data_IF_964941281385
#
_entry.id   IF_964941281385
#
_cell.length_a   1.000
_cell.length_b   1.000
_cell.length_c   1.000
_cell.angle_alpha   90.00
_cell.angle_beta   90.00
_cell.angle_gamma   90.00
#
_symmetry.space_group_name_H-M   'P 1'
#
loop_
_entity.id
_entity.type
_entity.pdbx_description
1 polymer ?
#
# COMPACT_ATOMS: atom_id res chain seq x y z
N UNK A 1 13.64 -12.76 28.06
CA UNK A 1 12.60 -12.57 27.30
C UNK A 1 12.26 -13.90 26.87
N UNK A 2 11.56 -14.88 26.73
CA UNK A 2 11.25 -15.78 25.97
C UNK A 2 10.64 -15.93 24.32
N UNK A 3 11.14 -15.92 23.33
CA UNK A 3 10.66 -16.23 21.97
C UNK A 3 9.71 -17.39 21.94
N UNK A 4 8.44 -17.28 21.22
CA UNK A 4 7.40 -18.34 20.90
C UNK A 4 7.78 -18.23 19.19
N UNK A 5 7.51 -19.90 18.72
CA UNK A 5 7.26 -19.83 17.45
C UNK A 5 5.73 -19.96 16.70
N UNK A 6 5.30 -19.20 16.22
CA UNK A 6 4.44 -19.30 15.35
C UNK A 6 3.99 -20.21 14.67
N UNK A 7 2.74 -21.34 15.20
CA UNK A 7 2.81 -22.39 14.72
C UNK A 7 1.99 -22.31 13.06
N UNK A 8 2.17 -23.44 12.44
CA UNK A 8 1.22 -23.46 10.93
C UNK A 8 1.02 -21.92 10.42
N UNK A 9 1.75 -21.25 10.50
CA UNK A 9 2.09 -20.32 9.56
C UNK A 9 2.47 -21.03 7.73
N UNK A 10 1.56 -20.03 6.89
CA UNK A 10 1.37 -21.04 5.80
C UNK A 10 2.44 -20.84 4.45
N UNK A 11 3.84 -19.65 5.40
CA UNK A 11 4.32 -19.90 4.33
C UNK A 11 6.06 -19.68 4.71
N UNK A 12 6.91 -19.85 4.37
CA UNK A 12 8.17 -20.24 4.87
C UNK A 12 8.50 -18.32 4.92
N UNK A 13 7.98 -17.39 4.14
CA UNK A 13 8.49 -15.82 4.44
C UNK A 13 6.92 -15.33 4.44
N UNK A 14 7.43 -14.16 5.51
CA UNK A 14 6.81 -12.88 5.70
C UNK A 14 7.07 -11.82 5.07
N UNK A 15 6.68 -11.02 4.21
CA UNK A 15 6.93 -10.05 3.62
C UNK A 15 6.87 -8.49 4.41
N UNK A 16 5.79 -8.72 5.18
CA UNK A 16 5.22 -7.51 6.12
C UNK A 16 4.81 -8.10 7.39
N UNK A 17 4.56 -7.68 8.60
CA UNK A 17 3.38 -7.51 9.58
C UNK A 17 3.26 -6.33 10.10
N UNK A 18 1.70 -5.89 10.93
CA UNK A 18 1.68 -5.29 11.01
C UNK A 18 0.69 -5.08 12.45
N UNK A 19 0.51 -4.60 13.34
CA UNK A 19 -0.34 -4.48 14.46
C UNK A 19 -1.21 -3.49 14.17
N UNK A 20 -2.95 -3.80 14.47
CA UNK A 20 -3.58 -3.52 14.46
C UNK A 20 -4.74 -4.00 15.23
N UNK A 21 -5.41 -2.96 16.40
CA UNK A 21 -6.55 -3.26 17.17
C UNK A 21 -6.41 -4.96 18.00
N UNK A 22 -5.32 -4.84 18.28
CA UNK A 22 -4.93 -6.10 18.70
C UNK A 22 -4.33 -7.10 18.23
N UNK A 23 -4.49 -7.24 17.06
CA UNK A 23 -4.11 -8.47 16.04
C UNK A 23 -2.98 -8.62 15.38
N UNK A 24 -2.19 -9.08 15.12
CA UNK A 24 -1.31 -8.85 13.98
C UNK A 24 -1.36 -9.47 12.68
N UNK A 25 -1.85 -8.62 11.88
CA UNK A 25 -1.73 -8.71 10.16
C UNK A 25 -0.66 -9.10 9.40
N UNK A 26 -0.60 -10.31 9.07
CA UNK A 26 0.71 -10.20 8.14
C UNK A 26 0.58 -10.87 6.46
N UNK A 27 1.41 -10.26 5.60
CA UNK A 27 1.42 -10.24 4.39
C UNK A 27 2.32 -11.30 3.62
N UNK A 28 2.19 -12.53 2.83
CA UNK A 28 2.59 -13.31 2.77
C UNK A 28 2.91 -13.43 1.01
N UNK A 29 4.45 -14.14 0.91
CA UNK A 29 4.41 -14.05 -0.40
C UNK A 29 3.54 -14.58 -1.56
N UNK A 30 3.03 -15.47 -1.15
CA UNK A 30 1.59 -15.93 -2.34
C UNK A 30 0.30 -15.29 -1.72
N UNK A 31 0.38 -14.16 -1.88
CA UNK A 31 -1.12 -13.35 -2.22
C UNK A 31 -1.98 -13.15 -1.02
N UNK A 32 -1.51 -14.13 0.24
CA UNK A 32 -2.77 -14.05 1.10
C UNK A 32 -2.36 -13.21 2.44
N UNK A 33 -2.97 -12.45 2.88
CA UNK A 33 -2.96 -12.20 4.29
C UNK A 33 -3.47 -12.97 5.57
N UNK A 34 -2.78 -12.90 6.28
CA UNK A 34 -3.07 -14.04 7.58
C UNK A 34 -3.26 -12.89 8.74
N UNK A 35 -4.19 -13.03 9.58
CA UNK A 35 -4.85 -12.84 10.81
C UNK A 35 -4.10 -13.44 11.95
N UNK A 36 -2.79 -13.28 12.98
CA UNK A 36 -2.18 -13.85 13.84
C UNK A 36 -2.60 -13.36 15.60
N UNK A 37 -3.66 -14.23 15.90
CA UNK A 37 -3.87 -13.61 17.39
C UNK A 37 -2.84 -13.66 18.27
N UNK A 38 -2.53 -12.64 19.34
CA UNK A 38 -1.29 -12.52 19.81
C UNK A 38 -1.60 -13.27 20.97
N UNK A 39 -2.41 -13.88 21.87
CA UNK A 39 -2.48 -14.95 22.98
C UNK A 39 -2.12 -16.24 22.18
N UNK A 40 -2.97 -16.84 21.47
CA UNK A 40 -2.84 -18.45 21.34
C UNK A 40 -1.93 -18.43 20.12
N UNK A 41 -1.20 -17.74 19.23
CA UNK A 41 -0.82 -17.30 18.19
C UNK A 41 -1.11 -18.57 16.83
N UNK A 42 -2.51 -19.05 17.01
CA UNK A 42 -3.12 -19.20 15.67
C UNK A 42 -3.14 -18.20 14.65
N UNK A 43 -3.10 -18.80 13.74
CA UNK A 43 -2.91 -18.15 11.89
C UNK A 43 -4.47 -18.64 11.90
N UNK A 44 -5.18 -17.22 10.70
CA UNK A 44 -5.99 -17.52 10.24
C UNK A 44 -6.15 -16.94 9.21
N UNK A 45 -6.26 -17.26 7.76
CA UNK A 45 -6.09 -16.64 6.55
C UNK A 45 -7.32 -16.05 6.33
N UNK A 46 -7.36 -14.83 6.09
CA UNK A 46 -8.11 -13.40 5.90
C UNK A 46 -8.13 -13.82 4.05
N UNK A 47 -8.90 -14.47 3.74
CA UNK A 47 -9.76 -14.36 2.18
C UNK A 47 -9.35 -13.06 1.36
N UNK A 48 -8.82 -13.10 -0.09
CA UNK A 48 -9.08 -11.69 -0.52
C UNK A 48 -10.00 -12.17 -1.69
N UNK A 49 -11.01 -11.30 -1.90
CA UNK A 49 -12.36 -11.92 -3.16
C UNK A 49 -11.69 -12.19 -4.60
N UNK A 50 -10.49 -11.72 -4.60
CA UNK A 50 -9.93 -12.00 -6.18
C UNK A 50 -8.61 -12.28 -6.02
N UNK A 51 -7.70 -13.77 -6.54
CA UNK A 51 -6.24 -13.41 -6.25
C UNK A 51 -6.21 -13.21 -7.52
N UNK A 52 -5.71 -11.92 -7.91
CA UNK A 52 -5.12 -10.97 -8.87
C UNK A 52 -3.63 -11.00 -8.69
N UNK A 53 -2.52 -10.84 -9.76
CA UNK A 53 -1.19 -10.84 -9.63
C UNK A 53 -0.95 -9.84 -9.00
N UNK A 54 -0.51 -8.91 -7.83
CA UNK A 54 -0.42 -8.02 -6.99
C UNK A 54 0.77 -8.49 -6.08
N UNK A 55 1.81 -7.23 -5.69
CA UNK A 55 2.62 -6.98 -4.53
C UNK A 55 1.73 -6.38 -3.53
N UNK A 56 1.43 -6.81 -2.48
CA UNK A 56 0.55 -6.90 -1.34
C UNK A 56 1.44 -5.34 0.05
N UNK A 57 0.98 -4.72 -0.04
CA UNK A 57 1.49 -3.72 1.48
C UNK A 57 0.70 -3.26 2.49
N UNK A 58 0.14 -3.75 3.75
CA UNK A 58 -0.32 -3.38 4.72
C UNK A 58 0.15 -1.99 5.28
N UNK A 59 -1.36 -1.05 5.58
CA UNK A 59 -0.19 0.47 5.97
C UNK A 59 -2.00 0.62 7.09
N UNK A 60 -1.03 0.79 8.58
CA UNK A 60 -2.26 1.14 9.51
C UNK A 60 -2.19 2.46 9.30
N UNK A 61 -3.42 3.04 9.88
CA UNK A 61 -3.59 4.55 10.29
C UNK A 61 -4.24 4.75 11.29
N UNK A 62 -3.16 4.44 12.57
CA UNK A 62 -3.18 4.50 13.79
C UNK A 62 -4.50 3.11 13.91
N UNK A 63 -5.12 2.54 15.30
CA UNK A 63 -6.10 1.75 15.39
C UNK A 63 -7.50 1.99 14.65
N UNK A 64 -7.71 3.00 13.83
CA UNK A 64 -8.98 3.25 13.35
C UNK A 64 -9.35 2.70 11.85
N UNK A 65 -8.16 2.54 11.42
CA UNK A 65 -8.36 1.86 9.62
C UNK A 65 -7.20 1.06 9.44
N UNK A 66 -7.43 0.41 8.67
CA UNK A 66 -6.32 -0.73 7.96
C UNK A 66 -6.39 -0.86 6.34
N UNK A 67 -5.21 -0.41 5.93
CA UNK A 67 -5.08 -0.42 4.50
C UNK A 67 -4.38 -1.12 3.74
N UNK A 68 -5.09 -2.00 2.60
CA UNK A 68 -4.22 -2.95 1.98
C UNK A 68 -4.10 -2.50 0.71
N UNK A 69 -3.09 -2.01 0.28
CA UNK A 69 -2.27 -1.49 -1.20
C UNK A 69 -1.82 -2.70 -1.88
N UNK A 70 -2.59 -3.21 -3.01
CA UNK A 70 -2.34 -4.05 -4.25
C UNK A 70 -1.84 -3.33 -5.32
N UNK A 71 -0.52 -3.40 -5.65
CA UNK A 71 0.44 -2.97 -6.31
C UNK A 71 0.18 -3.81 -7.28
N UNK A 72 0.06 -3.72 -9.06
CA UNK A 72 -0.34 -4.68 -10.54
C UNK A 72 0.91 -4.37 -11.07
N UNK A 73 1.19 -5.32 -12.11
CA UNK A 73 1.49 -4.53 -13.73
C UNK A 73 0.47 -4.72 -14.86
N UNK A 74 0.16 -3.28 -15.20
CA UNK A 74 -1.19 -4.01 -16.39
C UNK A 74 -0.25 -4.32 -17.45
N UNK A 75 -1.30 -4.86 -18.16
CA UNK A 75 -0.58 -5.50 -19.82
C UNK A 75 -1.04 -4.56 -20.49
N UNK A 76 -0.35 -3.75 -21.35
CA UNK A 76 -1.41 -3.25 -22.67
C UNK A 76 -1.23 -3.84 -23.78
N UNK A 77 -1.30 -4.56 -24.00
CA UNK A 77 -1.56 -4.76 -25.43
C UNK A 77 -0.79 -4.49 -26.84
N UNK A 78 0.27 -3.73 -26.64
CA UNK A 78 1.20 -2.81 -27.75
C UNK A 78 2.64 -2.97 -27.83
N UNK A 79 3.19 -2.65 -28.92
CA UNK A 79 4.45 -2.68 -28.77
C UNK A 79 5.53 -1.77 -27.83
N UNK A 80 5.29 -0.94 -26.97
CA UNK A 80 5.79 -0.20 -26.22
C UNK A 80 5.41 -0.90 -24.68
N UNK A 81 6.67 -1.43 -24.56
CA UNK A 81 6.63 -2.33 -23.22
C UNK A 81 7.05 -2.01 -21.80
N UNK A 82 6.36 -0.68 -22.06
CA UNK A 82 6.04 0.57 -20.62
C UNK A 82 4.77 -0.48 -20.25
N UNK A 83 5.31 -1.14 -18.68
CA UNK A 83 4.63 -1.72 -18.05
C UNK A 83 4.22 -0.81 -17.12
N UNK A 84 2.61 -0.61 -17.14
CA UNK A 84 2.21 0.48 -16.08
C UNK A 84 1.74 -0.07 -14.83
N UNK A 85 2.72 0.59 -13.97
CA UNK A 85 1.72 0.47 -12.76
C UNK A 85 1.09 0.89 -12.60
N UNK A 86 -0.58 -0.09 -12.20
CA UNK A 86 -1.39 0.21 -11.52
C UNK A 86 -1.63 -0.16 -9.94
N UNK A 87 -2.62 0.11 -9.31
CA UNK A 87 -3.19 -0.42 -7.67
C UNK A 87 -4.68 -0.49 -7.42
N UNK A 88 -4.68 -1.23 -6.49
CA UNK A 88 -5.68 -1.33 -6.15
C UNK A 88 -5.89 -1.10 -4.52
N UNK A 89 -6.83 -0.21 -3.89
CA UNK A 89 -6.84 0.15 -2.26
C UNK A 89 -8.08 -0.56 -1.92
N UNK A 90 -7.95 -1.66 -0.55
CA UNK A 90 -9.02 -1.91 0.03
C UNK A 90 -8.47 -1.87 1.67
N UNK A 91 -9.73 -1.50 2.42
CA UNK A 91 -10.06 -1.27 3.84
C UNK A 91 -10.47 -2.34 4.29
N UNK A 92 -9.80 -2.70 5.21
CA UNK A 92 -10.69 -3.85 6.11
C UNK A 92 -11.51 -3.33 6.55
N UNK A 93 -12.92 -3.92 6.44
CA UNK A 93 -14.17 -4.46 7.39
C UNK A 93 -13.81 -5.18 8.67
N UNK A 94 -13.39 -5.35 9.45
CA UNK A 94 -13.59 -6.04 11.14
C UNK A 94 -14.28 -6.95 11.02
N UNK A 95 -15.57 -6.75 11.30
CA UNK A 95 -16.81 -7.18 11.84
C UNK A 95 -17.06 -7.99 10.43
N UNK A 96 -17.23 -7.74 9.33
CA UNK A 96 -17.30 -8.82 7.90
C UNK A 96 -16.30 -9.58 7.94
N UNK A 97 -14.55 -9.34 8.39
CA UNK A 97 -13.67 -10.18 7.96
C UNK A 97 -13.24 -10.17 6.74
N UNK A 98 -13.63 -8.95 6.24
CA UNK A 98 -13.05 -8.88 4.23
C UNK A 98 -12.83 -7.52 3.96
N UNK A 99 -11.88 -7.59 2.72
CA UNK A 99 -11.46 -6.53 2.49
C UNK A 99 -12.36 -5.72 1.43
N UNK A 100 -12.45 -4.55 1.80
CA UNK A 100 -13.35 -3.68 0.88
C UNK A 100 -12.56 -2.80 0.24
N UNK A 101 -13.12 -3.00 -1.21
CA UNK A 101 -12.15 -1.87 -2.23
C UNK A 101 -12.57 -0.15 -1.74
N UNK A 102 -11.99 0.70 -2.06
CA UNK A 102 -12.00 2.02 -1.63
C UNK A 102 -11.36 2.69 -2.87
N UNK A 103 -11.87 4.05 -3.34
CA UNK A 103 -11.60 5.13 -4.16
C UNK A 103 -11.29 6.48 -3.37
N UNK A 104 -11.43 6.39 -2.04
CA UNK A 104 -11.01 7.63 -0.84
C UNK A 104 -10.35 7.12 0.24
N UNK A 105 -9.58 8.04 0.63
CA UNK A 105 -8.93 7.82 1.97
C UNK A 105 -8.57 8.48 3.07
N UNK A 106 -9.67 9.23 3.02
CA UNK A 106 -10.55 10.35 4.00
C UNK A 106 -9.65 11.16 4.08
N UNK A 107 -8.56 12.20 2.84
CA UNK A 107 -7.61 13.27 2.85
C UNK A 107 -6.42 12.57 3.46
N UNK A 108 -6.15 11.50 3.78
CA UNK A 108 -4.57 10.90 4.14
C UNK A 108 -3.85 10.14 2.83
N UNK A 109 -2.57 10.25 3.12
CA UNK A 109 -1.50 10.00 2.31
C UNK A 109 -0.82 8.88 3.06
N UNK A 110 -0.44 7.92 1.91
CA UNK A 110 -0.23 6.14 2.27
C UNK A 110 1.50 6.37 1.80
N UNK A 111 2.26 6.39 2.78
CA UNK A 111 3.41 6.25 2.28
C UNK A 111 4.17 4.34 2.30
N UNK A 112 4.21 3.91 0.37
CA UNK A 112 4.45 2.96 0.68
C UNK A 112 5.95 2.46 0.91
N UNK A 113 6.59 1.89 1.97
CA UNK A 113 8.07 2.04 2.68
C UNK A 113 8.67 1.02 1.75
N UNK A 114 9.81 0.55 0.74
CA UNK A 114 10.52 -0.61 0.75
C UNK A 114 11.75 -0.95 1.27
N UNK A 115 11.50 -2.35 1.89
CA UNK A 115 13.06 -2.60 2.93
C UNK A 115 12.64 -2.63 4.36
N UNK A 116 13.49 -1.60 5.16
CA UNK A 116 14.00 -1.38 6.60
C UNK A 116 12.60 -0.49 7.28
N UNK A 117 12.37 0.33 6.07
CA UNK A 117 11.29 1.43 6.88
C UNK A 117 9.46 0.38 6.64
N UNK A 118 8.85 0.84 7.46
CA UNK A 118 7.65 -0.04 7.87
C UNK A 118 6.78 1.24 7.03
N UNK A 119 5.50 0.88 6.44
CA UNK A 119 4.59 1.19 5.64
C UNK A 119 4.12 2.44 6.57
N UNK A 120 3.57 3.42 6.70
CA UNK A 120 3.07 4.57 7.15
C UNK A 120 1.89 5.30 6.25
N UNK A 121 0.80 6.14 7.43
CA UNK A 121 -0.29 7.26 6.75
C UNK A 121 0.01 8.05 7.97
N UNK A 122 -0.21 9.87 7.29
CA UNK A 122 -0.39 10.83 7.60
C UNK A 122 -1.56 11.01 6.89
N UNK A 123 -2.40 12.37 7.83
CA UNK A 123 -3.28 13.25 6.88
C UNK A 123 -2.21 14.09 6.44
N UNK A 124 -3.24 14.36 5.33
CA UNK A 124 -2.48 15.56 4.09
C UNK A 124 -2.68 16.83 4.99
N UNK A 125 -3.31 17.06 5.93
CA UNK A 125 -3.27 18.52 6.94
C UNK A 125 -2.18 18.44 7.70
N UNK A 126 -1.23 17.42 8.19
CA UNK A 126 -0.44 16.85 8.82
C UNK A 126 0.73 17.47 8.32
N UNK A 127 1.12 17.89 7.26
CA UNK A 127 2.13 17.84 6.29
C UNK A 127 2.01 19.69 6.12
N UNK A 128 3.09 20.62 6.00
CA UNK A 128 3.39 22.42 5.86
C UNK A 128 2.72 22.32 4.94
N UNK A 129 1.68 23.48 5.37
CA UNK A 129 0.82 24.09 3.91
C UNK A 129 1.86 24.59 3.02
N UNK A 130 1.40 24.46 1.55
CA UNK A 130 2.00 24.24 0.19
C UNK A 130 3.15 23.30 0.37
N UNK A 131 3.32 22.57 0.92
CA UNK A 131 4.63 21.39 0.54
C UNK A 131 3.97 20.73 -0.99
N UNK A 132 3.07 20.99 -1.25
CA UNK A 132 2.94 20.29 -2.73
C UNK A 132 2.02 18.37 -2.42
N UNK A 133 1.82 18.22 -1.57
CA UNK A 133 1.17 16.95 -1.21
C UNK A 133 0.24 17.02 -1.10
N UNK A 134 -0.91 16.47 -1.83
CA UNK A 134 -2.60 16.53 -1.60
C UNK A 134 -2.55 14.71 -0.92
N UNK A 135 -3.87 15.34 -0.11
CA UNK A 135 -4.71 14.41 0.42
C UNK A 135 -5.02 12.77 -0.86
N UNK A 136 -5.37 11.98 -0.17
CA UNK A 136 -5.67 10.81 -0.72
C UNK A 136 -4.98 10.66 -2.33
N UNK A 137 -3.62 9.81 -1.65
CA UNK A 137 -2.24 9.70 -2.40
C UNK A 137 -1.86 8.81 -1.98
N UNK A 138 -0.46 7.77 -2.65
CA UNK A 138 -0.25 6.90 -2.63
C UNK A 138 0.97 7.40 -2.83
N UNK A 139 2.41 7.20 -2.35
CA UNK A 139 3.82 7.27 -2.52
C UNK A 139 4.49 6.14 -2.52
N UNK A 140 5.04 5.51 -3.55
CA UNK A 140 6.07 4.65 -3.34
C UNK A 140 7.24 5.01 -3.07
N UNK A 141 8.28 4.57 -2.49
CA UNK A 141 9.41 5.19 -2.03
C UNK A 141 10.38 4.74 -2.80
N UNK A 142 10.14 3.66 -4.08
CA UNK A 142 10.78 3.08 -4.99
C UNK A 142 11.15 3.89 -6.05
N UNK A 143 12.00 4.00 -6.98
CA UNK A 143 12.78 4.50 -8.11
C UNK A 143 12.35 3.89 -9.50
N UNK A 144 11.08 4.57 -9.82
CA UNK A 144 10.89 4.11 -11.18
C UNK A 144 11.74 5.43 -11.74
N UNK A 145 12.69 5.23 -12.53
CA UNK A 145 13.35 5.64 -14.03
C UNK A 145 13.38 7.04 -13.46
N UNK A 146 12.32 7.90 -14.12
CA UNK A 146 12.24 9.50 -14.78
C UNK A 146 11.34 10.03 -13.72
N UNK A 147 11.27 9.35 -12.03
CA UNK A 147 11.00 9.96 -10.84
C UNK A 147 10.17 9.38 -9.99
N UNK A 148 9.78 10.24 -8.58
CA UNK A 148 8.96 9.88 -7.66
C UNK A 148 7.95 10.60 -7.89
N UNK A 149 6.84 9.30 -8.08
CA UNK A 149 5.17 10.26 -8.53
C UNK A 149 4.32 9.77 -7.56
N UNK A 150 3.28 10.37 -7.14
CA UNK A 150 2.26 10.49 -6.06
C UNK A 150 1.11 9.38 -7.49
N UNK A 151 0.68 8.55 -6.60
CA UNK A 151 -0.41 7.44 -7.45
C UNK A 151 -1.81 8.41 -6.59
N UNK A 152 -3.14 8.75 -7.50
CA UNK A 152 -4.13 8.84 -7.29
C UNK A 152 -5.54 7.93 -7.69
N UNK A 153 -6.22 8.12 -7.32
CA UNK A 153 -7.43 7.64 -7.68
C UNK A 153 -8.25 8.09 -9.05
N UNK A 154 -8.49 7.17 -10.54
CA UNK A 154 -9.42 7.96 -11.11
C UNK A 154 -8.71 8.99 -12.23
N UNK A 155 -6.80 8.87 -12.55
CA UNK A 155 -6.15 9.44 -13.26
C UNK A 155 -6.46 8.97 -14.65
N UNK A 156 -6.97 9.89 -15.54
CA UNK A 156 -6.61 9.57 -17.28
C UNK A 156 -5.76 10.16 -17.62
N UNK A 157 -5.27 8.71 -18.33
CA UNK A 157 -3.74 8.64 -19.11
C UNK A 157 -3.98 9.13 -20.02
N UNK A 158 -4.45 9.22 -20.89
CA UNK A 158 -4.98 9.85 -22.56
C UNK A 158 -5.54 8.24 -22.89
N UNK A 159 -5.46 7.53 -22.62
CA UNK A 159 -6.10 6.12 -23.69
C UNK A 159 -7.55 5.60 -22.77
N UNK A 160 -8.17 5.40 -24.44
CA UNK A 160 -10.12 5.53 -23.86
C UNK A 160 -10.12 3.69 -23.43
N UNK A 161 -9.56 3.14 -23.19
CA UNK A 161 -9.38 1.68 -22.60
C UNK A 161 -9.21 1.81 -21.06
N UNK A 162 -8.56 3.31 -20.25
CA UNK A 162 -8.32 3.26 -19.26
C UNK A 162 -9.34 2.78 -17.83
N UNK A 163 -9.70 1.89 -17.68
CA UNK A 163 -10.86 1.53 -16.48
C UNK A 163 -10.21 2.73 -14.84
N UNK A 164 -10.74 3.47 -14.64
CA UNK A 164 -10.76 4.49 -13.82
C UNK A 164 -10.68 3.86 -12.74
N UNK A 165 -11.49 2.63 -12.11
CA UNK A 165 -11.39 2.11 -10.74
C UNK A 165 -10.09 2.09 -10.21
N UNK A 166 -8.93 2.23 -10.58
CA UNK A 166 -8.00 1.86 -10.53
C UNK A 166 -6.99 3.58 -9.93
N UNK A 167 -6.16 3.02 -8.80
CA UNK A 167 -4.90 4.24 -8.63
C UNK A 167 -3.82 4.08 -9.45
N UNK A 168 -3.58 5.05 -10.23
CA UNK A 168 -2.25 5.21 -11.11
C UNK A 168 -1.38 6.66 -11.06
N UNK A 169 -0.36 6.49 -11.13
CA UNK A 169 0.45 7.45 -11.20
C UNK A 169 -0.41 9.05 -11.95
N UNK A 170 0.12 9.70 -11.33
CA UNK A 170 -0.26 11.07 -11.45
C UNK A 170 0.89 11.87 -11.55
N UNK A 171 1.23 12.81 -12.43
CA UNK A 171 2.42 13.42 -13.09
C UNK A 171 1.92 15.16 -12.85
N UNK A 172 1.49 15.22 -11.26
CA UNK A 172 1.21 16.15 -11.16
C UNK A 172 2.86 16.03 -9.88
N UNK A 173 3.34 16.92 -9.55
CA UNK A 173 4.45 17.61 -8.69
C UNK A 173 4.87 16.32 -8.39
N UNK A 174 6.17 16.41 -9.00
CA UNK A 174 6.87 15.22 -8.98
C UNK A 174 8.11 15.39 -8.09
N UNK A 175 8.31 14.39 -7.28
CA UNK A 175 8.74 13.88 -6.04
C UNK A 175 10.47 13.50 -6.12
N UNK A 176 11.36 14.33 -5.29
CA UNK A 176 12.81 13.42 -5.23
C UNK A 176 12.83 13.05 -4.13
N UNK A 177 13.21 11.76 -4.17
CA UNK A 177 13.77 11.51 -2.50
C UNK A 177 14.95 11.91 -2.34
N UNK A 178 15.08 12.51 -1.13
CA UNK A 178 16.92 12.97 -0.91
C UNK A 178 17.30 11.80 0.03
N UNK A 179 16.61 11.47 1.03
CA UNK A 179 17.01 10.21 1.86
C UNK A 179 15.93 9.20 2.29
N UNK A 180 16.56 7.93 2.62
CA UNK A 180 15.92 6.78 2.70
C UNK A 180 16.11 6.16 4.39
N UNK A 181 16.95 6.66 4.73
CA UNK A 181 17.78 6.40 5.93
C UNK A 181 17.89 7.82 6.72
N UNK A 182 18.00 7.49 8.35
CA UNK A 182 17.50 6.94 8.96
C UNK A 182 15.65 7.34 9.03
N UNK A 183 15.56 8.31 8.20
CA UNK A 183 14.31 8.66 7.79
C UNK A 183 14.08 8.91 6.21
N UNK A 184 12.58 8.84 6.13
CA UNK A 184 11.97 9.09 4.66
C UNK A 184 12.22 10.87 4.39
N UNK A 185 13.13 11.49 3.83
CA UNK A 185 13.02 12.62 3.24
C UNK A 185 12.79 12.85 1.93
N UNK A 186 11.64 13.98 1.71
CA UNK A 186 11.36 14.21 0.59
C UNK A 186 11.13 15.62 -0.06
N UNK A 187 10.97 15.85 -1.18
CA UNK A 187 11.07 16.73 -1.89
C UNK A 187 10.03 17.22 -2.92
N UNK A 188 8.83 17.53 -2.80
CA UNK A 188 7.67 17.85 -3.95
C UNK A 188 7.96 19.33 -4.34
N UNK A 189 8.37 18.77 -6.24
CA UNK A 189 8.57 19.69 -7.04
C UNK A 189 7.18 20.61 -7.56
N UNK A 190 6.94 21.70 -6.97
CA UNK A 190 5.89 22.78 -7.03
C UNK A 190 5.55 23.07 -8.63
#
# INVERSE_FOLDING_TARGET
MKWMLVKNFPCRFCKDVVAFRGRFYASVIIRNIVVIDPYSLEVTPLMHLQPLPSQKSLIPCGNDELFLVEKMLAHTGGVSKFRRIISRVSRLDEEAGKWVVVSDLGGRVLFINHRHLGNVSCSANELPDGCGVSGNSILFNFRLGDGSFFFKYGVHTGFDEDNLSFWRLSRENPVTILSKSPVLALRVKL
#
